data_IF_447602789653
#
_entry.id   IF_447602789653
#
_cell.length_a   1.000
_cell.length_b   1.000
_cell.length_c   1.000
_cell.angle_alpha   90.00
_cell.angle_beta   90.00
_cell.angle_gamma   90.00
#
_symmetry.space_group_name_H-M   'P 1'
#
loop_
_entity.id
_entity.type
_entity.pdbx_description
1 polymer ?
#
# COMPACT_ATOMS: atom_id res chain seq x y z
N UNK A 1 17.09 -9.03 -47.72
CA UNK A 1 17.81 -9.75 -46.13
C UNK A 1 17.57 -8.35 -45.37
N UNK A 2 16.53 -8.14 -44.65
CA UNK A 2 16.30 -6.48 -44.28
C UNK A 2 17.10 -7.15 -42.23
N UNK A 3 18.41 -6.69 -42.06
CA UNK A 3 18.58 -7.64 -40.58
C UNK A 3 17.93 -7.17 -39.54
N UNK A 4 16.91 -8.17 -38.56
CA UNK A 4 16.09 -8.03 -37.69
C UNK A 4 17.11 -7.07 -36.34
N UNK A 5 17.52 -5.87 -36.22
CA UNK A 5 18.16 -5.86 -34.78
C UNK A 5 16.86 -6.35 -33.82
N UNK A 6 17.89 -7.38 -33.25
CA UNK A 6 17.45 -7.69 -31.84
C UNK A 6 17.75 -6.91 -31.20
N UNK A 7 17.25 -6.39 -30.78
CA UNK A 7 17.15 -4.55 -29.62
C UNK A 7 17.04 -5.66 -28.11
N UNK A 8 18.40 -5.88 -27.86
CA UNK A 8 18.53 -6.54 -26.90
C UNK A 8 17.87 -6.40 -25.41
N UNK A 9 16.94 -6.89 -24.99
CA UNK A 9 16.40 -5.64 -23.72
C UNK A 9 17.50 -6.05 -22.41
N UNK A 10 17.06 -4.89 -22.33
CA UNK A 10 18.45 -4.16 -21.18
C UNK A 10 18.22 -5.42 -19.93
N UNK A 11 19.29 -5.85 -19.83
CA UNK A 11 19.74 -6.72 -18.40
C UNK A 11 19.09 -5.56 -17.21
N UNK A 12 18.33 -6.16 -16.57
CA UNK A 12 18.14 -5.40 -15.30
C UNK A 12 18.53 -5.74 -13.81
N UNK A 13 19.54 -4.73 -14.44
CA UNK A 13 20.42 -4.10 -12.96
C UNK A 13 19.62 -4.50 -11.82
N UNK A 14 19.78 -5.24 -11.09
CA UNK A 14 19.46 -6.04 -9.92
C UNK A 14 19.26 -4.93 -8.71
N UNK A 15 18.05 -3.89 -8.99
CA UNK A 15 17.70 -2.67 -7.88
C UNK A 15 16.65 -3.90 -7.12
N UNK A 16 16.69 -3.86 -6.16
CA UNK A 16 15.98 -4.58 -4.97
C UNK A 16 14.64 -3.46 -5.67
N UNK A 17 13.65 -4.73 -5.31
CA UNK A 17 12.16 -4.74 -6.06
C UNK A 17 11.63 -3.30 -5.22
N UNK A 18 10.93 -2.43 -5.75
CA UNK A 18 10.33 -1.44 -5.28
C UNK A 18 8.74 -1.64 -4.33
N UNK A 19 9.16 -1.22 -2.80
CA UNK A 19 8.36 -1.60 -1.92
C UNK A 19 7.63 -0.20 -1.19
N UNK A 20 6.53 -0.72 -1.31
CA UNK A 20 5.42 0.37 -0.67
C UNK A 20 4.62 -0.30 0.26
N UNK A 21 4.40 0.72 1.17
CA UNK A 21 3.44 0.62 2.55
C UNK A 21 2.26 1.28 2.63
N UNK A 22 0.99 0.75 1.93
CA UNK A 22 0.07 1.56 2.36
C UNK A 22 -0.82 1.33 3.42
N UNK A 23 -0.72 2.30 4.16
CA UNK A 23 -2.05 2.62 5.46
C UNK A 23 -3.44 2.59 4.81
N UNK A 24 -4.54 2.05 4.61
CA UNK A 24 -6.14 2.26 4.59
C UNK A 24 -7.08 1.31 5.61
N UNK A 25 -7.87 1.91 5.38
CA UNK A 25 -9.26 1.49 5.93
C UNK A 25 -9.53 0.60 5.79
N UNK A 26 -9.78 0.38 4.15
CA UNK A 26 -10.34 -0.34 3.56
C UNK A 26 -9.28 -1.04 2.10
N UNK A 27 -8.64 -2.09 3.04
CA UNK A 27 -7.12 -2.52 2.42
C UNK A 27 -7.48 -3.71 1.27
N UNK A 28 -9.09 -3.76 1.09
CA UNK A 28 -9.36 -4.91 -0.13
C UNK A 28 -9.24 -3.77 -1.60
N UNK A 29 -9.56 -2.95 -1.47
CA UNK A 29 -9.64 -1.78 -2.38
C UNK A 29 -8.28 -1.63 -3.25
N UNK A 30 -7.29 -1.23 -2.14
CA UNK A 30 -5.75 -1.39 -2.54
C UNK A 30 -5.57 -2.93 -2.99
N UNK A 31 -5.41 -4.21 -2.38
CA UNK A 31 -4.90 -5.05 -3.25
C UNK A 31 -5.85 -5.86 -4.46
N UNK A 32 -7.26 -5.70 -4.41
CA UNK A 32 -7.56 -5.46 -5.84
C UNK A 32 -7.43 -4.75 -7.20
N UNK A 33 -6.74 -3.45 -6.69
CA UNK A 33 -6.17 -2.14 -7.81
C UNK A 33 -4.76 -2.51 -7.64
N UNK A 34 -4.03 -3.49 -6.62
CA UNK A 34 -2.51 -3.57 -7.46
C UNK A 34 -2.58 -5.11 -7.86
N UNK A 35 -3.29 -5.67 -7.97
CA UNK A 35 -3.59 -7.26 -7.95
C UNK A 35 -3.49 -7.72 -9.55
N UNK A 36 -4.31 -6.29 -10.32
CA UNK A 36 -4.84 -6.24 -12.06
C UNK A 36 -3.83 -5.16 -12.78
N UNK A 37 -4.39 -5.88 -14.34
CA UNK A 37 -3.40 -5.24 -14.94
C UNK A 37 -1.53 -5.38 -15.12
N UNK A 38 -0.65 -4.15 -15.40
CA UNK A 38 0.14 -4.34 -15.39
C UNK A 38 0.66 -4.48 -13.84
N UNK A 39 0.36 -3.91 -12.71
CA UNK A 39 0.66 -3.98 -11.74
C UNK A 39 0.84 -5.41 -10.84
N UNK A 40 -0.29 -5.84 -11.25
CA UNK A 40 -0.12 -7.67 -10.97
C UNK A 40 0.66 -8.44 -11.83
N UNK A 41 0.94 -8.02 -12.90
CA UNK A 41 2.40 -8.94 -13.55
C UNK A 41 3.55 -8.10 -12.98
N UNK A 42 3.41 -7.05 -12.37
CA UNK A 42 4.64 -6.17 -11.74
C UNK A 42 5.44 -6.77 -10.61
N UNK A 43 4.22 -7.20 -9.74
CA UNK A 43 4.02 -8.11 -8.46
C UNK A 43 4.46 -9.46 -8.60
N UNK A 44 3.96 -10.21 -9.55
CA UNK A 44 4.34 -11.70 -9.76
C UNK A 44 5.83 -12.06 -10.28
N UNK A 45 6.29 -11.07 -10.69
CA UNK A 45 7.86 -10.93 -11.28
C UNK A 45 8.94 -10.10 -10.18
N UNK A 46 8.16 -10.04 -8.87
CA UNK A 46 8.61 -9.12 -7.79
C UNK A 46 9.43 -7.75 -8.01
N UNK A 47 8.96 -7.59 -8.91
CA UNK A 47 9.54 -6.02 -9.04
C UNK A 47 8.97 -4.98 -8.56
N UNK A 48 8.17 -5.07 -7.95
CA UNK A 48 7.10 -4.27 -7.25
C UNK A 48 6.65 -5.12 -5.69
N UNK A 49 6.28 -4.83 -4.14
CA UNK A 49 6.22 -5.19 -3.34
C UNK A 49 4.99 -4.11 -3.11
N UNK A 50 3.87 -4.51 -2.40
CA UNK A 50 3.05 -3.75 -2.03
C UNK A 50 2.22 -4.26 -0.92
N UNK A 51 2.35 -3.63 0.56
CA UNK A 51 1.78 -4.15 1.58
C UNK A 51 0.47 -3.12 2.01
N UNK A 52 -0.35 -3.45 2.73
CA UNK A 52 -1.53 -3.08 2.68
C UNK A 52 -2.02 -3.12 4.41
N UNK A 53 -1.85 -2.08 5.47
CA UNK A 53 -2.25 -2.10 6.71
C UNK A 53 -3.29 -1.45 7.18
N UNK A 54 -4.30 -1.89 7.76
CA UNK A 54 -4.90 -1.26 8.22
C UNK A 54 -5.32 -0.76 9.40
N UNK A 55 -5.13 0.19 9.93
CA UNK A 55 -4.81 0.74 11.35
C UNK A 55 -6.21 0.37 12.48
N UNK A 56 -7.34 -0.21 11.75
CA UNK A 56 -8.14 -0.82 12.28
C UNK A 56 -7.26 -2.23 13.58
N UNK A 57 -6.14 -2.70 13.12
CA UNK A 57 -5.87 -3.72 13.47
C UNK A 57 -5.15 -3.50 14.91
N UNK A 58 -4.46 -2.08 15.37
CA UNK A 58 -4.08 -1.73 16.17
C UNK A 58 -5.01 -0.80 17.15
N UNK A 59 -6.38 -0.67 17.02
CA UNK A 59 -7.33 -0.32 17.66
C UNK A 59 -7.41 -1.07 18.80
N UNK A 60 -7.10 -0.68 20.13
CA UNK A 60 -7.85 -1.72 21.42
C UNK A 60 -8.97 -1.71 22.04
N UNK A 61 -9.33 -0.37 21.35
CA UNK A 61 -11.17 0.03 22.33
C UNK A 61 -12.12 -1.85 21.50
N UNK A 62 -13.29 -1.73 22.04
CA UNK A 62 -14.53 -2.67 21.23
C UNK A 62 -14.84 -2.48 20.24
N UNK A 63 -15.07 -1.40 19.93
CA UNK A 63 -15.27 -0.61 18.20
C UNK A 63 -13.98 -0.47 17.15
N UNK A 64 -12.98 -0.97 17.71
CA UNK A 64 -11.78 -0.47 16.76
C UNK A 64 -11.89 0.89 16.30
N UNK A 65 -12.05 1.93 16.80
CA UNK A 65 -12.15 3.49 16.59
C UNK A 65 -10.94 3.90 16.16
N UNK A 66 -10.97 4.04 14.95
CA UNK A 66 -9.59 4.71 13.68
C UNK A 66 -10.02 6.17 13.80
N UNK A 67 -11.08 6.86 14.33
CA UNK A 67 -10.98 8.11 14.19
C UNK A 67 -11.55 9.02 15.36
N UNK A 68 -11.73 9.72 15.71
CA UNK A 68 -12.52 10.64 16.84
C UNK A 68 -12.65 12.04 16.78
N UNK A 69 -13.37 13.11 17.51
CA UNK A 69 -14.18 14.17 16.98
C UNK A 69 -12.89 15.38 17.54
N UNK A 70 -12.84 16.08 16.26
CA UNK A 70 -11.93 17.11 16.73
C UNK A 70 -12.17 18.01 17.79
N UNK A 71 -10.47 18.05 18.51
CA UNK A 71 -10.54 19.39 19.42
C UNK A 71 -11.10 20.71 18.66
N UNK A 72 -11.43 21.40 19.56
CA UNK A 72 -12.49 22.37 19.62
C UNK A 72 -13.75 22.34 19.08
N UNK A 73 -14.35 21.02 18.25
CA UNK A 73 -15.53 21.21 17.69
C UNK A 73 -15.69 21.42 16.57
N UNK A 74 -16.80 21.25 15.92
CA UNK A 74 -16.77 21.02 14.36
C UNK A 74 -17.66 19.53 13.90
N UNK A 75 -18.03 19.72 12.38
CA UNK A 75 -18.82 18.99 11.46
C UNK A 75 -17.28 17.71 11.65
N UNK A 76 -17.67 16.42 11.49
CA UNK A 76 -16.77 15.37 10.56
C UNK A 76 -15.72 15.13 12.20
N UNK A 77 -14.84 14.11 11.44
CA UNK A 77 -14.27 13.13 12.39
C UNK A 77 -12.74 13.26 12.14
N UNK A 78 -11.99 13.38 12.89
CA UNK A 78 -10.42 13.44 12.59
C UNK A 78 -9.58 11.83 12.58
N UNK A 79 -8.36 11.06 12.42
CA UNK A 79 -7.96 9.87 11.85
C UNK A 79 -6.87 9.85 13.72
N UNK A 80 -7.37 9.21 14.61
CA UNK A 80 -6.32 9.03 15.70
C UNK A 80 -5.04 8.57 15.72
N UNK A 81 -4.31 9.41 16.36
CA UNK A 81 -2.40 9.45 15.75
C UNK A 81 -2.01 7.96 16.46
N UNK A 82 -3.06 7.15 17.73
CA UNK A 82 -2.08 6.09 18.15
C UNK A 82 -2.76 4.86 17.53
N UNK A 83 -3.56 4.44 16.74
CA UNK A 83 -3.11 3.56 15.88
C UNK A 83 -2.51 3.49 14.64
N UNK A 84 -2.57 4.07 14.38
CA UNK A 84 -1.50 5.02 12.87
C UNK A 84 -0.38 5.04 13.27
N UNK A 85 0.40 5.31 14.27
CA UNK A 85 1.91 5.30 14.97
C UNK A 85 2.03 3.74 15.69
N UNK A 86 0.96 3.23 15.92
CA UNK A 86 0.96 1.55 16.00
C UNK A 86 0.90 0.61 14.98
N UNK A 87 0.45 0.79 13.88
CA UNK A 87 0.43 0.42 12.91
C UNK A 87 1.67 0.60 11.87
N UNK A 88 2.74 1.83 11.67
CA UNK A 88 3.54 2.22 11.31
C UNK A 88 5.42 1.66 12.37
N UNK A 89 4.78 1.37 13.43
CA UNK A 89 5.94 0.80 14.03
C UNK A 89 6.13 -0.60 14.18
N UNK A 90 5.22 -1.32 13.81
CA UNK A 90 4.84 -2.19 13.45
C UNK A 90 5.89 -3.39 12.68
#
# INVERSE_FOLDING_TARGET
MSEQETRAEPEHENRPGLCFEVFSIFPEIVEAFVGAGLLGKARERDLVQVHCTNPRDFCHDKHRSVDDAPFGGGAGMVIKVEPVVAALEA
#
